data_IF_879834716391
#
_entry.id   IF_879834716391
#
_cell.length_a   1.000
_cell.length_b   1.000
_cell.length_c   1.000
_cell.angle_alpha   90.00
_cell.angle_beta   90.00
_cell.angle_gamma   90.00
#
_symmetry.space_group_name_H-M   'P 1'
#
loop_
_entity.id
_entity.type
_entity.pdbx_description
1 polymer ?
#
# COMPACT_ATOMS: atom_id res chain seq x y z
N UNK A 1 -3.77 3.40 -8.42
CA UNK A 1 -2.49 2.32 -8.46
C UNK A 1 -0.97 3.36 -8.78
N UNK A 2 -0.01 2.91 -8.44
CA UNK A 2 1.37 3.96 -8.76
C UNK A 2 2.17 2.58 -9.33
N UNK A 3 2.83 2.67 -10.11
CA UNK A 3 3.41 2.02 -10.63
C UNK A 3 5.02 2.57 -11.24
N UNK A 4 5.64 2.24 -10.61
CA UNK A 4 7.07 2.62 -11.16
C UNK A 4 8.53 1.89 -10.61
N UNK A 5 9.56 2.02 -11.32
CA UNK A 5 11.02 1.95 -10.70
C UNK A 5 11.31 2.86 -9.07
N UNK A 6 12.14 1.87 -9.01
CA UNK A 6 13.21 2.91 -7.39
C UNK A 6 13.85 4.04 -7.89
N UNK A 7 13.57 5.36 -6.84
CA UNK A 7 13.37 5.96 -7.59
C UNK A 7 12.95 7.33 -8.73
N UNK A 8 11.90 6.90 -9.03
CA UNK A 8 10.98 6.93 -9.72
C UNK A 8 10.22 8.63 -9.37
N UNK A 9 9.93 8.68 -8.20
CA UNK A 9 9.44 9.74 -7.03
C UNK A 9 7.87 9.06 -7.02
N UNK A 10 7.54 7.61 -7.04
CA UNK A 10 6.15 6.92 -6.33
C UNK A 10 5.84 7.65 -5.12
N UNK A 11 6.62 7.45 -4.38
CA UNK A 11 6.53 8.12 -2.97
C UNK A 11 5.97 9.88 -2.85
N UNK A 12 6.35 10.38 -3.65
CA UNK A 12 6.16 11.64 -3.64
C UNK A 12 4.94 11.79 -4.42
N UNK A 13 4.39 11.02 -5.66
CA UNK A 13 2.99 11.12 -5.93
C UNK A 13 1.91 10.58 -4.92
N UNK A 14 2.15 9.68 -4.62
CA UNK A 14 1.63 9.28 -2.93
C UNK A 14 1.28 10.08 -2.35
N UNK A 15 2.30 11.01 -1.72
CA UNK A 15 2.09 12.13 -0.89
C UNK A 15 1.43 12.79 -1.28
N UNK A 16 1.48 13.78 -2.21
CA UNK A 16 0.50 14.61 -3.32
C UNK A 16 -0.95 13.71 -2.94
N UNK A 17 -1.75 13.00 -3.07
CA UNK A 17 -2.92 12.35 -3.61
C UNK A 17 -3.03 12.30 -2.13
N UNK A 18 -2.49 11.39 -0.47
CA UNK A 18 -2.53 10.74 0.38
C UNK A 18 -3.16 12.29 1.42
N UNK A 19 -2.20 13.83 0.95
CA UNK A 19 -2.41 14.83 1.53
C UNK A 19 -4.33 15.49 0.86
N UNK A 20 -4.59 14.59 0.04
CA UNK A 20 -5.89 15.44 -0.48
C UNK A 20 -6.88 14.59 0.48
N UNK A 21 -6.87 13.45 0.98
CA UNK A 21 -7.54 12.67 1.97
C UNK A 21 -7.49 12.90 3.28
N UNK A 22 -8.63 12.42 3.78
CA UNK A 22 -9.21 12.95 5.36
C UNK A 22 -8.61 11.85 6.62
N UNK A 23 -9.12 10.64 6.02
CA UNK A 23 -8.64 9.86 7.07
C UNK A 23 -7.48 8.38 6.14
N UNK A 24 -6.52 8.20 6.79
CA UNK A 24 -5.26 7.41 5.93
C UNK A 24 -4.48 6.65 6.68
N UNK A 25 -4.51 5.70 6.36
CA UNK A 25 -3.71 4.75 7.19
C UNK A 25 -2.46 4.21 6.36
N UNK A 26 -1.71 4.38 6.15
CA UNK A 26 -0.26 3.85 5.33
C UNK A 26 0.48 2.68 6.27
N UNK A 27 0.62 2.05 5.58
CA UNK A 27 1.45 0.37 5.65
C UNK A 27 3.11 0.75 4.93
N UNK A 28 4.28 0.86 5.93
CA UNK A 28 5.86 0.71 5.64
C UNK A 28 6.61 -0.32 6.32
N UNK A 29 7.38 -0.92 5.55
CA UNK A 29 7.96 -1.89 5.51
C UNK A 29 9.65 -1.55 5.93
N UNK A 30 9.64 -0.48 5.23
CA UNK A 30 11.49 -0.70 5.23
C UNK A 30 12.17 0.20 6.46
N UNK A 31 13.11 -0.44 6.99
CA UNK A 31 13.48 0.05 8.39
C UNK A 31 14.15 1.65 8.13
N UNK A 32 15.07 2.08 7.29
CA UNK A 32 15.29 3.23 6.57
C UNK A 32 14.69 3.71 5.03
N UNK A 33 13.57 4.36 5.63
CA UNK A 33 12.65 4.57 4.43
C UNK A 33 13.03 6.28 4.58
N UNK A 34 14.13 6.66 3.82
CA UNK A 34 13.99 8.23 3.67
C UNK A 34 12.74 9.20 3.46
N UNK A 35 12.25 8.56 2.52
CA UNK A 35 10.86 8.88 1.64
C UNK A 35 9.37 8.91 2.77
N UNK A 36 9.74 8.13 3.67
CA UNK A 36 8.72 7.52 4.50
C UNK A 36 9.00 8.81 5.56
N UNK A 37 9.74 9.30 6.27
CA UNK A 37 10.80 10.04 6.94
C UNK A 37 10.07 11.71 6.58
N UNK A 38 9.75 12.11 5.30
CA UNK A 38 9.25 13.02 4.85
C UNK A 38 7.64 13.47 4.93
N UNK A 39 6.95 12.30 5.26
CA UNK A 39 5.27 12.38 5.44
C UNK A 39 4.81 13.85 6.15
N UNK A 40 5.93 14.43 6.93
CA UNK A 40 5.30 15.50 7.30
C UNK A 40 5.10 14.92 9.18
N UNK A 41 4.52 15.97 10.07
CA UNK A 41 4.43 15.97 11.22
C UNK A 41 2.82 15.56 11.36
N UNK A 42 2.28 15.84 10.32
CA UNK A 42 0.36 15.49 10.66
C UNK A 42 0.20 14.33 10.08
N UNK A 43 2.08 13.33 10.22
CA UNK A 43 1.17 11.35 10.42
C UNK A 43 1.83 11.32 11.55
N UNK A 44 0.93 10.46 12.39
CA UNK A 44 1.15 9.93 13.32
C UNK A 44 1.92 8.22 12.63
N UNK A 45 3.60 8.02 13.56
CA UNK A 45 3.77 7.18 13.37
C UNK A 45 3.58 5.86 14.30
N UNK A 46 3.01 4.92 14.13
CA UNK A 46 2.77 3.64 14.88
C UNK A 46 3.69 2.28 14.81
N UNK A 47 4.34 1.70 15.53
CA UNK A 47 5.35 1.21 15.46
C UNK A 47 4.24 -0.08 15.49
N UNK A 48 3.49 -0.37 16.19
CA UNK A 48 2.11 -1.55 16.50
C UNK A 48 0.94 -0.92 16.35
N UNK A 49 0.02 -2.57 15.98
CA UNK A 49 -1.23 -1.80 16.46
C UNK A 49 -1.74 -2.19 17.46
N UNK A 50 -2.43 -1.10 18.21
CA UNK A 50 -2.79 -1.24 19.73
C UNK A 50 -3.89 -2.41 19.66
N UNK A 51 -4.12 -2.98 20.36
CA UNK A 51 -5.51 -4.10 20.44
C UNK A 51 -6.53 -3.36 20.92
N UNK A 52 -6.67 -2.12 21.39
CA UNK A 52 -7.42 -1.93 21.85
C UNK A 52 -8.10 -0.51 21.30
N UNK A 53 -8.08 -0.78 20.00
CA UNK A 53 -8.59 0.84 18.88
C UNK A 53 -7.84 1.81 19.13
N UNK A 54 -7.99 2.26 17.98
CA UNK A 54 -7.11 3.81 17.80
C UNK A 54 -7.99 4.74 17.95
N UNK A 55 -7.82 6.28 18.83
CA UNK A 55 -8.38 7.27 18.92
C UNK A 55 -8.34 7.69 17.17
N UNK A 56 -9.77 7.27 17.05
CA UNK A 56 -10.06 7.72 15.49
C UNK A 56 -10.18 9.50 15.11
N UNK A 57 -9.80 9.80 16.08
CA UNK A 57 -9.27 11.25 15.63
C UNK A 57 -8.07 11.68 14.95
N UNK A 58 -7.24 10.65 14.95
CA UNK A 58 -6.11 10.78 14.24
C UNK A 58 -6.05 10.96 12.85
N UNK A 59 -6.27 11.73 11.71
CA UNK A 59 -6.67 11.37 10.86
C UNK A 59 -5.68 10.63 9.71
N UNK A 60 -3.96 10.70 9.77
CA UNK A 60 -3.66 10.39 9.44
C UNK A 60 -1.98 9.60 10.38
N UNK A 61 -2.35 8.20 9.93
CA UNK A 61 -1.37 7.21 10.44
C UNK A 61 -0.36 6.24 9.44
N UNK A 62 0.89 5.96 10.31
CA UNK A 62 1.57 5.61 9.03
C UNK A 62 2.15 4.55 10.28
N UNK A 63 1.72 3.11 9.84
CA UNK A 63 2.01 2.03 10.38
C UNK A 63 2.75 1.21 10.20
N UNK A 64 4.47 1.31 10.48
CA UNK A 64 5.74 1.02 10.51
C UNK A 64 6.17 0.80 11.70
N UNK A 65 5.99 -0.85 11.69
CA UNK A 65 6.62 -1.80 12.66
C UNK A 65 8.29 -1.86 12.21
N UNK A 66 8.55 -2.55 13.69
CA UNK A 66 10.57 -1.96 13.90
C UNK A 66 10.70 -3.70 13.50
N UNK A 67 12.32 -3.65 12.30
CA UNK A 67 12.35 -4.70 12.29
C UNK A 67 12.92 -5.66 13.64
N UNK A 68 12.98 -6.56 13.49
CA UNK A 68 13.64 -7.68 14.43
C UNK A 68 14.64 -8.41 13.99
N UNK A 69 15.35 -9.36 15.20
CA UNK A 69 16.70 -9.35 14.97
C UNK A 69 17.48 -10.43 13.62
N UNK A 70 16.15 -11.14 13.20
CA UNK A 70 16.43 -11.65 11.75
C UNK A 70 15.35 -11.38 10.64
N UNK A 71 15.38 -12.16 9.44
CA UNK A 71 14.19 -11.73 8.54
C UNK A 71 12.84 -12.34 8.98
N UNK A 72 13.29 -13.84 9.08
CA UNK A 72 12.15 -14.57 9.53
C UNK A 72 10.96 -14.01 11.05
N UNK A 73 11.36 -13.45 11.63
CA UNK A 73 11.01 -12.89 12.95
C UNK A 73 10.51 -11.44 12.31
N UNK A 74 10.87 -10.49 11.54
CA UNK A 74 10.40 -9.56 11.21
C UNK A 74 9.30 -9.45 10.43
N UNK A 75 9.43 -10.50 8.91
CA UNK A 75 8.27 -10.83 8.34
C UNK A 75 7.25 -11.59 9.35
N UNK A 76 7.06 -11.92 10.31
CA UNK A 76 6.42 -12.47 10.92
C UNK A 76 5.56 -11.19 12.18
N UNK A 77 6.48 -10.70 12.95
CA UNK A 77 6.02 -9.24 13.46
C UNK A 77 5.27 -8.64 12.52
N UNK A 78 5.72 -8.04 11.29
CA UNK A 78 4.90 -7.10 9.92
C UNK A 78 3.87 -7.85 9.20
N UNK A 79 3.59 -9.53 9.52
CA UNK A 79 2.64 -10.10 8.94
C UNK A 79 1.49 -9.75 10.22
N UNK A 80 1.67 -9.76 11.23
CA UNK A 80 0.67 -9.74 12.91
C UNK A 80 0.23 -8.47 12.73
N UNK A 81 1.27 -7.57 12.85
CA UNK A 81 0.74 -5.89 13.17
C UNK A 81 0.34 -5.48 12.27
N UNK A 82 0.07 -5.80 10.29
CA UNK A 82 -0.64 -5.28 9.85
C UNK A 82 -1.73 -6.15 9.48
N UNK A 83 -1.63 -7.39 10.05
CA UNK A 83 -3.43 -8.16 10.04
C UNK A 83 -4.21 -7.61 10.58
N UNK A 84 -3.77 -7.05 11.98
CA UNK A 84 -4.76 -6.50 13.37
C UNK A 84 -5.04 -5.21 12.37
N UNK A 85 -4.84 -4.44 11.85
CA UNK A 85 -4.86 -3.15 11.22
C UNK A 85 -5.63 -3.29 10.54
N UNK A 86 -5.65 -4.10 9.22
CA UNK A 86 -6.49 -4.44 8.08
C UNK A 86 -7.54 -5.08 8.59
N UNK A 87 -7.89 -5.81 10.00
CA UNK A 87 -9.05 -6.64 10.43
C UNK A 87 -10.09 -5.42 11.23
N UNK A 88 -8.95 -4.69 11.59
CA UNK A 88 -9.90 -3.11 12.41
C UNK A 88 -10.70 -2.54 11.41
N UNK A 89 -9.62 -2.30 10.46
CA UNK A 89 -10.12 -1.07 8.96
C UNK A 89 -11.34 -1.87 8.58
N UNK A 90 -11.22 -3.15 8.56
CA UNK A 90 -12.62 -3.95 7.73
C UNK A 90 -13.81 -3.73 8.42
N UNK A 91 -13.85 -3.96 9.81
CA UNK A 91 -14.83 -3.15 10.62
C UNK A 91 -15.32 -1.72 10.55
N UNK A 92 -14.22 -1.38 10.80
CA UNK A 92 -14.45 0.28 10.68
C UNK A 92 -14.66 1.24 9.25
N UNK A 93 -14.81 1.04 8.21
CA UNK A 93 -14.81 1.32 7.43
C UNK A 93 -13.96 2.99 7.20
N UNK A 94 -14.24 3.62 5.94
CA UNK A 94 -14.10 4.77 5.93
C UNK A 94 -12.61 5.45 6.45
N UNK A 95 -11.83 4.65 5.58
CA UNK A 95 -10.28 4.88 5.90
C UNK A 95 -9.38 5.14 3.64
N UNK A 96 -8.95 5.99 3.82
CA UNK A 96 -7.81 5.18 2.56
C UNK A 96 -6.85 4.87 3.17
N UNK A 97 -6.23 3.33 2.71
CA UNK A 97 -5.59 2.01 2.67
C UNK A 97 -4.22 3.15 1.95
N UNK A 98 -2.87 3.31 2.36
CA UNK A 98 -1.85 3.14 1.38
C UNK A 98 -0.83 1.97 1.69
N UNK A 99 -0.81 0.86 0.42
CA UNK A 99 0.35 -0.01 0.50
C UNK A 99 1.36 0.29 -0.40
N UNK A 100 2.77 0.80 0.64
CA UNK A 100 3.98 1.37 -0.14
C UNK A 100 4.55 0.50 -0.66
N UNK A 101 4.41 -1.13 -0.28
CA UNK A 101 5.37 -2.13 -1.31
C UNK A 101 4.32 -3.39 -1.08
N UNK A 102 3.61 -3.61 -2.13
CA UNK A 102 1.99 -4.19 -2.23
C UNK A 102 2.85 -5.45 -2.29
N UNK A 103 4.02 -5.74 -3.42
CA UNK A 103 4.28 -7.29 -3.24
C UNK A 103 5.03 -7.70 -1.66
N UNK A 104 5.59 -6.70 -1.19
CA UNK A 104 5.93 -7.16 0.04
C UNK A 104 4.92 -7.76 0.88
N UNK A 105 3.60 -7.03 1.26
CA UNK A 105 2.47 -7.28 1.91
C UNK A 105 1.63 -8.17 1.55
N UNK A 106 1.15 -8.62 0.50
CA UNK A 106 0.73 -9.69 -0.50
C UNK A 106 1.75 -11.06 -0.46
N UNK A 107 2.71 -10.98 -0.74
CA UNK A 107 4.23 -12.13 -0.81
C UNK A 107 4.09 -12.15 -0.06
N UNK A 108 5.18 -11.63 1.11
CA UNK A 108 5.50 -12.26 2.01
C UNK A 108 5.18 -12.12 3.57
N UNK A 109 4.11 -10.83 4.03
CA UNK A 109 3.50 -11.47 4.91
C UNK A 109 1.76 -11.59 4.73
N UNK A 110 1.57 -12.21 3.52
CA UNK A 110 0.45 -12.74 3.21
C UNK A 110 -0.99 -12.03 3.75
N UNK A 111 -0.91 -11.19 2.87
CA UNK A 111 -1.76 -9.97 3.03
C UNK A 111 -2.76 -9.85 1.80
N UNK A 112 -2.71 -10.62 0.39
CA UNK A 112 -2.66 -10.69 -0.73
C UNK A 112 -4.21 -11.23 -0.43
N UNK A 113 -5.13 -11.81 0.30
CA UNK A 113 -6.35 -12.22 0.40
C UNK A 113 -7.15 -11.02 0.39
N UNK A 114 -6.52 -10.02 1.87
CA UNK A 114 -7.28 -9.24 2.49
C UNK A 114 -7.20 -7.95 1.51
N UNK A 115 -6.05 -7.49 0.65
CA UNK A 115 -6.19 -6.58 -0.01
C UNK A 115 -6.41 -6.62 -1.61
N UNK A 116 -6.85 -8.04 -1.59
CA UNK A 116 -8.09 -8.36 -2.87
C UNK A 116 -9.02 -7.75 -2.72
N UNK A 117 -9.40 -8.52 -0.86
CA UNK A 117 -11.08 -8.04 -0.94
C UNK A 117 -11.64 -6.40 -0.35
N UNK A 118 -10.25 -5.77 -0.15
CA UNK A 118 -10.58 -4.55 -0.19
C UNK A 118 -10.76 -3.95 -1.79
N UNK A 119 -9.96 -4.42 -2.62
CA UNK A 119 -10.27 -3.98 -4.07
C UNK A 119 -11.69 -4.17 -4.28
N UNK A 120 -12.14 -5.10 -4.28
CA UNK A 120 -13.33 -6.04 -4.12
C UNK A 120 -14.44 -5.02 -4.05
N UNK A 121 -14.10 -4.73 -2.33
CA UNK A 121 -15.70 -4.26 -1.43
C UNK A 121 -15.60 -3.30 -0.72
N UNK A 122 -14.13 -2.65 -0.81
CA UNK A 122 -13.95 -1.37 0.10
C UNK A 122 -14.52 -0.80 -0.33
N UNK A 123 -15.45 -0.03 -1.48
CA UNK A 123 -15.77 0.87 -1.76
C UNK A 123 -17.51 0.80 -1.22
N UNK A 124 -17.79 -0.08 -1.22
CA UNK A 124 -18.86 -0.16 0.04
C UNK A 124 -18.87 -0.31 1.43
N UNK A 125 -17.61 0.06 1.64
CA UNK A 125 -17.34 0.55 3.54
C UNK A 125 -16.39 1.72 3.03
N UNK A 126 -16.63 2.74 2.63
CA UNK A 126 -16.07 4.24 1.94
C UNK A 126 -14.60 3.77 2.02
N UNK A 127 -14.24 2.76 1.81
CA UNK A 127 -12.54 2.63 1.63
C UNK A 127 -12.14 2.68 0.36
N UNK A 128 -11.06 3.67 0.36
CA UNK A 128 -10.04 3.51 -0.82
C UNK A 128 -8.81 2.67 -0.84
N UNK A 129 -7.94 2.13 -1.53
CA UNK A 129 -6.74 1.64 -1.46
C UNK A 129 -5.71 2.75 -2.87
N UNK A 130 -4.90 3.05 -2.62
CA UNK A 130 -3.59 3.59 -3.05
C UNK A 130 -2.48 2.41 -2.79
N UNK A 131 -2.45 1.74 -3.96
CA UNK A 131 -1.15 0.74 -4.11
C UNK A 131 -0.24 1.21 -4.92
N UNK A 132 1.24 1.11 -4.08
CA UNK A 132 2.53 1.22 -4.72
C UNK A 132 3.25 0.41 -4.89
N UNK A 133 3.76 0.05 -6.11
CA UNK A 133 4.48 -1.24 -6.55
C UNK A 133 5.61 -0.66 -7.40
N UNK A 134 6.78 -1.77 -7.76
CA UNK A 134 7.33 -1.59 -8.08
C UNK A 134 7.43 -2.29 -9.86
N UNK A 135 7.24 -3.74 -9.74
CA UNK A 135 7.29 -4.79 -10.55
C UNK A 135 5.22 -5.53 -10.63
N UNK A 136 4.69 -5.00 -11.43
CA UNK A 136 3.41 -4.95 -11.99
C UNK A 136 3.22 -6.80 -11.75
N UNK A 137 4.06 -7.28 -12.40
CA UNK A 137 3.93 -8.73 -12.35
C UNK A 137 3.68 -9.43 -11.28
N UNK A 138 4.03 -9.25 -10.23
CA UNK A 138 3.90 -9.85 -9.02
C UNK A 138 2.61 -9.52 -7.95
N UNK A 139 2.15 -8.78 -8.43
CA UNK A 139 1.39 -7.75 -8.07
C UNK A 139 -0.40 -8.85 -8.20
N UNK A 140 -1.12 -9.38 -7.37
CA UNK A 140 -1.99 -10.20 -8.26
C UNK A 140 -3.14 -9.18 -9.21
N UNK A 141 -3.75 -10.02 -10.11
CA UNK A 141 -4.17 -8.99 -11.61
C UNK A 141 -5.56 -8.22 -10.80
N UNK A 142 -5.78 -9.09 -9.86
CA UNK A 142 -7.51 -7.83 -9.34
C UNK A 142 -7.16 -6.74 -8.80
N UNK A 143 -6.02 -6.60 -8.31
CA UNK A 143 -5.12 -5.70 -7.59
C UNK A 143 -5.53 -4.29 -8.69
N UNK A 144 -5.28 -5.21 -9.99
CA UNK A 144 -4.71 -3.73 -11.27
C UNK A 144 -5.74 -4.36 -11.98
N UNK A 145 -6.81 -4.94 -12.13
CA UNK A 145 -8.07 -4.40 -12.87
C UNK A 145 -9.40 -3.92 -12.13
N UNK A 146 -8.92 -3.55 -10.97
CA UNK A 146 -10.08 -3.35 -9.84
C UNK A 146 -9.84 -1.33 -9.94
N UNK A 147 -8.12 -0.91 -10.22
CA UNK A 147 -7.92 0.70 -10.36
C UNK A 147 -8.75 1.57 -11.04
N UNK A 148 -9.23 2.56 -10.84
CA UNK A 148 -9.88 3.72 -11.33
C UNK A 148 -8.89 4.70 -11.51
N UNK A 149 -7.56 4.79 -11.11
CA UNK A 149 -6.78 5.78 -11.54
C UNK A 149 -5.31 5.21 -11.65
N UNK A 150 -4.60 5.14 -12.41
CA UNK A 150 -3.78 4.54 -12.63
C UNK A 150 -1.93 5.51 -13.10
N UNK A 151 -1.23 5.63 -12.42
CA UNK A 151 -0.18 5.90 -12.49
C UNK A 151 1.16 5.59 -12.75
N UNK A 152 1.40 5.52 -14.23
CA UNK A 152 2.93 4.70 -14.53
C UNK A 152 3.92 5.45 -14.98
N UNK A 153 5.08 5.47 -14.05
CA UNK A 153 6.32 5.71 -14.43
C UNK A 153 6.82 4.57 -15.40
N UNK A 154 8.19 5.06 -16.07
CA UNK A 154 8.65 4.55 -17.02
C UNK A 154 9.66 3.35 -16.78
N UNK A 155 8.90 2.36 -17.34
CA UNK A 155 9.56 0.94 -17.08
C UNK A 155 10.17 0.37 -18.58
N UNK A 156 11.61 -0.62 -18.07
CA UNK A 156 11.75 -1.18 -19.29
C UNK A 156 11.54 -2.64 -19.52
N UNK A 157 11.06 -3.39 -18.74
CA UNK A 157 10.97 -4.62 -18.51
C UNK A 157 9.65 -5.32 -19.11
N UNK A 158 9.96 -5.84 -20.51
CA UNK A 158 8.93 -6.34 -21.44
C UNK A 158 7.57 -7.12 -20.53
N UNK A 159 8.51 -8.09 -19.78
CA UNK A 159 7.02 -8.50 -18.90
C UNK A 159 5.84 -7.50 -18.43
N UNK A 160 6.64 -6.63 -17.37
CA UNK A 160 6.22 -5.57 -16.36
C UNK A 160 5.15 -4.90 -18.07
N UNK A 161 5.68 -4.42 -18.97
CA UNK A 161 5.19 -3.44 -19.89
C UNK A 161 4.02 -4.29 -20.56
N UNK A 162 4.05 -5.75 -20.66
CA UNK A 162 2.69 -6.76 -21.32
C UNK A 162 1.99 -6.92 -20.28
N UNK A 163 2.38 -6.87 -18.94
CA UNK A 163 1.48 -6.82 -17.97
C UNK A 163 0.68 -5.53 -17.62
N UNK A 164 1.35 -4.42 -17.88
CA UNK A 164 0.88 -2.81 -18.01
C UNK A 164 -0.19 -2.68 -19.28
N UNK A 165 0.36 -3.17 -20.33
CA UNK A 165 -0.82 -3.11 -21.44
C UNK A 165 -2.39 -3.85 -21.46
N UNK A 166 -2.46 -4.48 -20.67
CA UNK A 166 -3.65 -4.94 -19.84
C UNK A 166 -4.46 -4.25 -19.23
N UNK A 167 -3.87 -2.93 -18.96
CA UNK A 167 -4.56 -1.85 -18.00
C UNK A 167 -5.41 -1.14 -18.67
N UNK A 168 -5.96 -1.39 -19.78
CA UNK A 168 -7.05 -0.39 -20.53
C UNK A 168 -7.05 -0.49 -21.72
N UNK A 169 -6.46 -1.20 -22.35
CA UNK A 169 -6.50 -1.49 -24.17
C UNK A 169 -5.01 -0.52 -24.69
N UNK A 170 -4.38 -0.15 -23.92
CA UNK A 170 -3.12 0.15 -24.77
C UNK A 170 -2.07 -0.56 -24.99
N UNK A 171 -1.62 -0.79 -26.05
CA UNK A 171 -1.06 -1.41 -27.09
C UNK A 171 0.62 -1.24 -26.39
N UNK A 172 1.13 -2.56 -26.03
CA UNK A 172 2.40 -2.08 -25.57
C UNK A 172 3.66 -2.21 -26.32
N UNK A 173 3.31 -1.68 -27.57
CA UNK A 173 4.09 -1.87 -28.80
C UNK A 173 4.18 0.10 -29.29
N UNK A 174 3.43 1.08 -28.74
CA UNK A 174 3.37 2.12 -28.75
C UNK A 174 4.63 2.47 -27.02
#
# INVERSE_FOLDING_TARGET
>A
MICAPTGSGKTTVAKTLLLKRGWVLGFFNKALDETAKDFGPEWERLKDWPRFGIDTRQNRLMLWPATKANVSETIAHHSDVFRRAVDAVHVQGHRTLFFDETHYLTGMCGLGREIEYFHYFGRSNNITCVTNMQRPRWVPKIIMSSVTHAYIGRTFDKDDLRHLSNLGGVDATE
#
